data_IF_988803930486
#
_entry.id   IF_988803930486
#
_cell.length_a   1.000
_cell.length_b   1.000
_cell.length_c   1.000
_cell.angle_alpha   90.00
_cell.angle_beta   90.00
_cell.angle_gamma   90.00
#
_symmetry.space_group_name_H-M   'P 1'
#
loop_
_entity.id
_entity.type
_entity.pdbx_description
1 polymer ?
#
# COMPACT_ATOMS: atom_id res chain seq x y z
N UNK A 1 18.18 15.56 -8.29
CA UNK A 1 17.40 15.23 -9.32
C UNK A 1 16.43 14.22 -8.80
N UNK A 2 15.28 13.98 -9.74
CA UNK A 2 13.80 12.88 -9.16
C UNK A 2 15.01 11.65 -9.67
N UNK A 3 14.84 10.64 -8.80
CA UNK A 3 15.36 9.20 -9.32
C UNK A 3 13.80 7.90 -9.14
N UNK A 4 12.85 8.27 -7.94
CA UNK A 4 11.98 7.82 -8.35
C UNK A 4 10.68 8.40 -7.56
N UNK A 5 9.40 7.86 -8.58
CA UNK A 5 8.56 8.43 -7.62
C UNK A 5 7.39 7.65 -7.16
N UNK A 6 7.55 7.65 -5.86
CA UNK A 6 6.84 6.96 -4.69
C UNK A 6 5.44 7.40 -4.95
N UNK A 7 4.80 5.79 -4.30
CA UNK A 7 3.14 5.95 -4.37
C UNK A 7 2.79 6.15 -3.39
N UNK A 8 3.24 6.64 -1.85
CA UNK A 8 3.24 7.25 -1.02
C UNK A 8 4.55 7.78 -0.02
N UNK A 9 4.21 8.34 1.15
CA UNK A 9 5.10 8.57 2.16
C UNK A 9 6.29 7.59 2.32
N UNK A 10 5.04 5.98 3.39
CA UNK A 10 5.47 5.39 3.47
C UNK A 10 7.06 4.68 2.24
N UNK A 11 6.61 4.18 1.35
CA UNK A 11 7.57 3.69 0.24
C UNK A 11 7.99 5.39 -0.35
N UNK A 12 8.64 6.52 -0.24
CA UNK A 12 9.60 6.84 -0.36
C UNK A 12 10.18 7.06 0.73
N UNK A 13 10.18 6.58 1.90
CA UNK A 13 10.65 6.75 2.80
C UNK A 13 11.95 4.92 2.80
N UNK A 14 11.26 4.02 2.16
CA UNK A 14 11.85 2.66 1.79
C UNK A 14 12.72 2.99 1.07
N UNK A 15 12.53 3.67 -0.23
CA UNK A 15 13.54 3.98 -1.09
C UNK A 15 14.83 5.09 -0.41
N UNK A 16 14.46 6.08 0.42
CA UNK A 16 15.35 6.96 0.88
C UNK A 16 16.02 5.86 1.55
N UNK A 17 15.75 5.32 2.66
CA UNK A 17 16.62 4.08 3.27
C UNK A 17 17.12 3.22 2.43
N UNK A 18 17.07 2.66 1.43
CA UNK A 18 17.99 1.96 0.45
C UNK A 18 18.94 2.52 0.02
N UNK A 19 18.41 3.67 -0.43
CA UNK A 19 19.83 4.96 -0.80
C UNK A 19 20.34 5.37 0.06
N UNK A 20 20.59 5.43 1.25
CA UNK A 20 21.15 5.19 2.71
C UNK A 20 22.55 4.43 2.90
N UNK A 21 21.31 3.34 2.58
CA UNK A 21 22.26 2.19 3.16
C UNK A 21 23.64 1.57 1.53
N UNK A 22 23.05 2.31 0.85
CA UNK A 22 24.15 2.03 -0.43
C UNK A 22 24.79 3.37 -0.79
N UNK A 23 25.01 4.24 1.38
CA UNK A 23 26.05 5.66 1.17
C UNK A 23 25.26 6.92 0.52
N UNK A 24 24.72 6.82 -0.23
CA UNK A 24 23.98 7.60 -1.20
C UNK A 24 22.93 8.71 -0.67
N UNK A 25 23.46 10.05 -0.54
CA UNK A 25 22.04 10.96 0.38
C UNK A 25 20.85 10.96 -0.41
N UNK A 26 20.10 10.92 0.00
CA UNK A 26 18.66 11.33 -0.37
C UNK A 26 17.97 11.95 0.08
N UNK A 27 16.75 12.99 -0.42
CA UNK A 27 15.46 13.71 0.21
C UNK A 27 14.73 13.42 -0.30
N UNK A 28 13.40 13.50 0.41
CA UNK A 28 12.22 13.19 0.05
C UNK A 28 11.36 14.20 -0.55
N UNK A 29 10.65 14.92 -1.89
CA UNK A 29 9.92 16.01 -2.28
C UNK A 29 9.05 15.31 -2.00
N UNK A 30 7.72 17.14 -1.65
CA UNK A 30 6.63 16.46 -1.90
C UNK A 30 5.56 15.75 -0.52
N UNK A 31 6.57 15.25 0.73
CA UNK A 31 6.07 14.64 1.57
C UNK A 31 4.90 15.33 2.21
N UNK A 32 5.15 16.45 2.52
CA UNK A 32 3.85 17.25 2.83
C UNK A 32 2.88 17.63 2.30
N UNK A 33 2.55 17.38 1.17
CA UNK A 33 1.25 17.80 0.13
C UNK A 33 0.08 16.39 0.43
N UNK A 34 0.51 15.55 1.21
CA UNK A 34 -0.98 14.26 1.30
C UNK A 34 -2.12 15.34 2.19
N UNK A 35 -1.57 15.90 2.78
CA UNK A 35 -2.83 16.73 3.80
C UNK A 35 -4.70 17.39 3.22
N UNK A 36 -4.42 17.35 2.47
CA UNK A 36 -5.79 18.39 1.77
C UNK A 36 -6.71 17.80 0.33
N UNK A 37 -6.82 16.75 0.10
CA UNK A 37 -7.05 16.98 -0.98
C UNK A 37 -7.50 14.99 -1.29
N UNK A 38 -7.26 14.39 -0.48
CA UNK A 38 -7.47 12.22 -0.54
C UNK A 38 -6.12 12.35 -1.40
N UNK A 39 -5.57 10.60 -0.79
CA UNK A 39 -4.48 10.22 -1.86
C UNK A 39 -4.76 9.65 -3.02
N UNK A 40 -4.95 10.32 -4.33
CA UNK A 40 -5.38 9.51 -5.07
C UNK A 40 -3.70 9.80 -5.47
N UNK A 41 -3.33 8.60 -6.16
CA UNK A 41 -2.08 8.72 -6.98
C UNK A 41 -1.86 9.51 -7.69
N UNK A 42 -1.13 10.47 -7.67
CA UNK A 42 -0.76 11.47 -8.34
C UNK A 42 0.45 11.35 -8.51
N UNK A 43 0.65 10.04 -9.53
CA UNK A 43 2.64 10.06 -9.85
C UNK A 43 3.06 11.11 -9.90
N UNK A 44 4.23 11.19 -9.23
CA UNK A 44 5.40 12.61 -9.37
C UNK A 44 4.72 13.34 -8.23
N UNK A 45 3.74 13.61 -7.07
CA UNK A 45 3.95 14.29 -6.05
C UNK A 45 4.94 13.88 -5.16
N UNK A 46 5.46 12.61 -5.25
CA UNK A 46 6.40 11.94 -3.83
C UNK A 46 7.37 11.81 -4.82
N UNK A 47 8.12 12.37 -4.56
CA UNK A 47 9.72 11.85 -5.22
C UNK A 47 10.78 11.69 -4.35
N UNK A 48 12.01 10.74 -4.18
CA UNK A 48 13.25 10.76 -4.05
C UNK A 48 13.67 11.06 -5.10
N UNK A 49 14.92 12.59 -4.09
CA UNK A 49 15.88 12.89 -4.96
C UNK A 49 17.37 12.48 -4.45
N UNK A 50 17.90 12.59 -5.11
CA UNK A 50 19.76 12.45 -4.81
C UNK A 50 20.43 14.00 -5.18
N UNK A 51 21.50 13.86 -5.59
CA UNK A 51 22.34 14.89 -5.91
C UNK A 51 22.75 13.99 -7.74
N UNK A 52 22.70 15.07 -8.25
CA UNK A 52 23.39 15.14 -10.09
C UNK A 52 24.63 14.24 -10.05
N UNK A 53 25.45 14.04 -8.93
CA UNK A 53 26.56 13.73 -9.40
C UNK A 53 26.22 11.69 -8.98
N UNK A 54 25.20 11.64 -8.05
CA UNK A 54 24.95 10.05 -7.66
C UNK A 54 24.01 9.72 -8.59
N UNK A 55 23.42 10.35 -9.79
CA UNK A 55 21.78 9.98 -9.87
C UNK A 55 22.04 8.74 -10.64
N UNK A 56 23.48 8.10 -11.40
CA UNK A 56 23.61 7.41 -11.80
C UNK A 56 23.89 5.74 -10.65
N UNK A 57 24.37 5.95 -9.67
CA UNK A 57 24.57 5.38 -8.90
C UNK A 57 23.39 4.78 -8.05
N UNK A 58 23.04 6.05 -7.75
CA UNK A 58 21.26 5.78 -7.45
C UNK A 58 20.65 4.91 -7.97
N UNK A 59 20.68 5.28 -9.81
CA UNK A 59 19.57 4.11 -10.68
C UNK A 59 20.05 2.42 -10.93
N UNK A 60 21.58 2.60 -10.72
CA UNK A 60 22.13 1.27 -10.25
C UNK A 60 21.19 0.05 -9.02
N UNK A 61 21.74 0.94 -7.98
CA UNK A 61 21.07 0.61 -6.69
C UNK A 61 18.91 0.05 -6.54
N UNK A 62 18.28 0.69 -7.58
CA UNK A 62 16.97 0.95 -7.99
C UNK A 62 16.85 -0.12 -8.49
N UNK A 63 17.87 -0.08 -9.89
CA UNK A 63 17.56 -1.42 -10.93
C UNK A 63 17.64 -3.07 -10.38
N UNK A 64 18.71 -2.97 -9.38
CA UNK A 64 18.88 -4.10 -8.56
C UNK A 64 17.99 -4.58 -7.96
N UNK A 65 17.02 -3.66 -6.98
CA UNK A 65 16.36 -3.52 -5.94
C UNK A 65 15.22 -4.52 -6.61
N UNK A 66 14.93 -3.45 -7.77
CA UNK A 66 13.70 -4.20 -9.06
C UNK A 66 13.58 -5.70 -8.89
N UNK A 67 15.20 -5.62 -9.65
CA UNK A 67 15.47 -7.25 -10.67
C UNK A 67 15.37 -8.02 -9.54
N UNK A 68 15.78 -7.44 -8.13
CA UNK A 68 15.51 -8.80 -6.90
C UNK A 68 14.38 -9.81 -6.77
N UNK A 69 13.24 -9.32 -7.31
CA UNK A 69 11.99 -9.99 -7.34
C UNK A 69 11.88 -10.62 -8.29
N UNK A 70 12.51 -10.70 -9.34
CA UNK A 70 12.12 -11.92 -10.40
C UNK A 70 12.74 -12.68 -10.48
N UNK A 71 13.61 -12.80 -9.59
CA UNK A 71 14.45 -14.67 -9.12
C UNK A 71 14.26 -15.00 -8.07
N UNK A 72 12.81 -15.21 -7.94
CA UNK A 72 12.43 -16.08 -6.33
C UNK A 72 10.85 -17.14 -7.53
N UNK A 73 11.67 -18.47 -7.26
CA UNK A 73 10.34 -19.48 -7.54
C UNK A 73 9.32 -19.46 -7.48
N UNK A 74 8.72 -20.31 -8.31
CA UNK A 74 6.50 -20.29 -8.47
C UNK A 74 6.21 -21.52 -7.40
N UNK A 75 7.23 -21.68 -6.23
CA UNK A 75 6.53 -22.62 -5.53
C UNK A 75 6.16 -21.68 -4.18
N UNK A 76 6.47 -20.33 -3.51
CA UNK A 76 5.23 -19.51 -2.73
C UNK A 76 4.31 -19.09 -3.59
N UNK A 77 3.29 -19.84 -3.13
CA UNK A 77 1.65 -19.56 -3.30
C UNK A 77 1.39 -19.33 -1.99
N UNK A 78 1.85 -17.18 -1.89
CA UNK A 78 0.96 -16.59 -0.45
C UNK A 78 -0.62 -16.86 -1.01
N UNK A 79 -0.93 -18.29 -0.40
CA UNK A 79 -2.92 -18.53 -0.36
C UNK A 79 -3.00 -17.47 -0.01
N UNK A 80 -3.77 -16.08 -0.30
CA UNK A 80 -4.49 -15.38 0.85
C UNK A 80 -5.59 -16.61 1.81
N UNK A 81 -5.30 -16.81 3.27
CA UNK A 81 -6.08 -17.63 4.21
C UNK A 81 -7.47 -16.78 4.47
N UNK A 82 -8.08 -17.34 3.02
CA UNK A 82 -9.37 -16.85 3.55
C UNK A 82 -9.98 -18.07 4.84
N UNK A 83 -10.79 -17.71 5.48
CA UNK A 83 -11.47 -18.38 7.03
C UNK A 83 -12.55 -19.01 5.96
N UNK A 84 -12.40 -19.89 5.47
CA UNK A 84 -13.80 -20.63 4.53
C UNK A 84 -14.69 -21.33 6.11
N UNK A 85 -15.43 -19.90 6.72
CA UNK A 85 -16.62 -20.16 7.64
C UNK A 85 -17.66 -21.55 7.12
N UNK A 86 -17.36 -22.48 7.04
CA UNK A 86 -18.27 -23.57 6.96
C UNK A 86 -18.96 -23.83 8.61
N UNK A 87 -20.22 -23.03 7.84
CA UNK A 87 -21.51 -23.73 9.05
C UNK A 87 -21.94 -24.52 9.51
N UNK A 88 -21.52 -24.87 11.02
CA UNK A 88 -21.98 -26.58 11.23
C UNK A 88 -23.40 -26.86 11.35
N UNK A 89 -24.10 -27.53 10.49
CA UNK A 89 -25.12 -28.16 10.28
C UNK A 89 -25.30 -29.02 12.46
N UNK A 90 -26.74 -28.81 12.78
CA UNK A 90 -26.78 -29.09 14.14
C UNK A 90 -26.90 -30.79 14.13
N UNK A 91 -26.21 -32.03 14.65
CA UNK A 91 -26.52 -32.79 15.28
C UNK A 91 -25.34 -33.17 16.20
N UNK A 92 -25.87 -33.89 17.45
CA UNK A 92 -26.12 -33.68 18.90
C UNK A 92 -24.37 -34.50 18.94
N UNK A 93 -23.81 -33.14 19.80
CA UNK A 93 -22.60 -33.72 20.32
C UNK A 93 -22.40 -32.57 21.69
N UNK A 94 -22.54 -33.94 22.75
CA UNK A 94 -22.36 -33.52 24.12
C UNK A 94 -20.50 -33.25 24.73
N UNK A 95 -20.58 -32.59 23.83
CA UNK A 95 -18.75 -31.80 24.16
C UNK A 95 -19.26 -31.45 25.53
N UNK A 96 -18.04 -31.92 26.90
CA UNK A 96 -17.76 -31.73 27.63
C UNK A 96 -17.50 -30.72 28.39
N UNK A 97 -18.00 -30.13 29.17
CA UNK A 97 -17.25 -28.51 29.65
C UNK A 97 -15.79 -28.30 29.63
N UNK A 98 -15.18 -29.66 29.96
CA UNK A 98 -13.82 -29.19 30.46
C UNK A 98 -13.01 -29.28 29.32
N UNK A 99 -13.52 -29.83 28.39
CA UNK A 99 -12.48 -30.11 26.99
C UNK A 99 -12.10 -29.09 26.50
N UNK A 100 -13.31 -28.33 26.05
CA UNK A 100 -13.87 -26.57 25.58
C UNK A 100 -13.46 -25.66 26.05
N UNK A 101 -12.95 -25.72 27.24
CA UNK A 101 -12.47 -25.21 28.34
C UNK A 101 -10.76 -25.39 28.35
N UNK A 102 -10.14 -26.09 28.06
CA UNK A 102 -8.92 -26.95 27.98
C UNK A 102 -8.41 -26.59 26.57
N UNK A 103 -9.18 -27.00 25.82
CA UNK A 103 -8.83 -26.22 24.26
C UNK A 103 -8.31 -24.32 24.12
N UNK A 104 -9.66 -23.62 25.15
CA UNK A 104 -9.80 -22.49 25.08
C UNK A 104 -8.36 -21.89 26.09
N UNK A 105 -8.07 -22.70 26.78
CA UNK A 105 -6.91 -22.34 27.63
C UNK A 105 -5.57 -22.67 26.94
N UNK A 106 -5.80 -23.82 26.24
CA UNK A 106 -4.63 -24.06 25.45
C UNK A 106 -4.29 -23.01 24.13
N UNK A 107 -5.06 -23.15 23.34
CA UNK A 107 -5.37 -21.69 22.45
C UNK A 107 -4.82 -20.13 23.05
N UNK A 108 -5.35 -19.73 24.04
CA UNK A 108 -4.81 -18.46 24.76
C UNK A 108 -3.40 -18.70 24.85
N UNK A 109 -3.00 -19.84 26.01
CA UNK A 109 -1.64 -19.99 26.04
C UNK A 109 -0.51 -20.24 25.07
N UNK A 110 -1.23 -21.15 24.09
CA UNK A 110 -0.40 -20.64 22.60
C UNK A 110 0.20 -19.55 21.86
N UNK A 111 -1.58 -18.78 21.74
CA UNK A 111 -1.73 -17.59 21.65
C UNK A 111 -0.76 -16.22 22.17
N UNK A 112 -0.70 -16.48 23.58
CA UNK A 112 0.12 -15.42 24.27
C UNK A 112 1.64 -15.83 24.38
N UNK A 113 1.83 -17.30 23.99
CA UNK A 113 3.15 -17.80 23.70
C UNK A 113 3.98 -17.14 21.94
N UNK A 114 3.10 -17.17 21.38
CA UNK A 114 3.39 -16.43 19.99
C UNK A 114 3.63 -15.25 19.65
N UNK A 115 2.32 -14.21 20.91
CA UNK A 115 2.42 -12.74 20.42
C UNK A 115 3.78 -12.21 21.45
N UNK A 116 4.88 -13.07 22.22
CA UNK A 116 5.73 -12.50 22.85
C UNK A 116 5.76 -10.71 23.44
N UNK A 117 6.15 -10.80 24.01
CA UNK A 117 6.59 -9.32 24.77
C UNK A 117 6.62 -8.35 23.37
N UNK A 118 6.04 -7.13 23.05
CA UNK A 118 6.17 -6.15 22.47
C UNK A 118 6.93 -5.15 23.34
N UNK A 119 7.52 -4.48 22.65
CA UNK A 119 8.70 -3.19 23.05
C UNK A 119 8.02 -2.14 21.79
N UNK A 120 7.80 -0.88 22.65
CA UNK A 120 7.53 0.36 21.92
C UNK A 120 8.23 1.17 21.84
N UNK A 121 8.97 1.46 20.91
CA UNK A 121 9.81 2.77 20.71
C UNK A 121 9.23 3.90 19.83
N UNK A 122 8.95 5.03 20.67
CA UNK A 122 8.71 6.11 20.10
C UNK A 122 9.35 7.36 19.71
N UNK A 123 9.20 7.98 18.68
CA UNK A 123 10.22 9.28 18.28
C UNK A 123 10.04 10.42 18.39
N UNK A 124 9.51 11.43 18.52
CA UNK A 124 9.05 12.96 18.69
C UNK A 124 10.27 13.48 18.25
N UNK A 125 9.86 14.25 17.07
CA UNK A 125 10.57 14.75 16.21
C UNK A 125 10.76 16.42 16.65
N UNK A 126 9.84 16.73 17.61
CA UNK A 126 9.63 18.59 17.71
C UNK A 126 9.61 18.78 18.85
N UNK A 127 10.05 17.35 20.00
CA UNK A 127 10.32 17.75 21.02
C UNK A 127 9.00 18.22 22.37
N UNK A 128 8.18 18.44 22.09
CA UNK A 128 6.59 18.65 22.19
C UNK A 128 5.89 17.66 23.52
N UNK A 129 6.46 16.68 23.34
CA UNK A 129 6.22 15.66 24.27
C UNK A 129 5.41 14.78 23.39
N UNK A 130 4.56 14.89 22.62
CA UNK A 130 4.14 13.75 22.02
C UNK A 130 4.96 13.30 21.04
N UNK A 131 4.98 12.26 20.68
CA UNK A 131 5.15 10.62 20.32
C UNK A 131 4.21 10.90 18.43
N UNK A 132 5.37 11.28 17.52
CA UNK A 132 4.52 11.51 16.33
C UNK A 132 5.05 10.04 15.81
N UNK A 133 6.10 8.82 15.89
CA UNK A 133 5.81 8.17 14.97
C UNK A 133 6.32 6.80 16.39
N UNK A 134 5.59 6.07 16.15
CA UNK A 134 5.71 4.79 17.20
C UNK A 134 6.09 3.67 16.57
N UNK A 135 7.07 3.24 16.34
CA UNK A 135 7.85 1.62 16.36
C UNK A 135 7.33 0.38 17.47
N UNK A 136 6.43 -0.51 17.10
CA UNK A 136 6.69 -1.65 17.75
C UNK A 136 7.24 -3.09 17.77
N UNK A 137 7.74 -3.36 18.38
CA UNK A 137 8.92 -4.93 17.75
C UNK A 137 8.40 -6.08 18.60
N UNK A 138 8.74 -7.00 18.10
CA UNK A 138 8.60 -8.12 18.77
C UNK A 138 9.68 -8.84 18.59
N UNK A 139 10.71 -9.19 20.18
CA UNK A 139 11.96 -9.38 20.20
C UNK A 139 12.67 -8.03 19.78
N UNK A 140 13.79 -8.51 18.80
CA UNK A 140 14.75 -7.41 17.85
C UNK A 140 13.93 -7.21 16.42
N UNK A 141 12.66 -8.04 16.27
CA UNK A 141 11.77 -7.64 14.50
C UNK A 141 11.20 -6.69 15.18
N UNK A 142 11.00 -5.44 13.75
CA UNK A 142 10.01 -4.50 13.90
C UNK A 142 8.78 -5.47 13.36
N UNK A 143 7.44 -4.68 13.93
CA UNK A 143 6.46 -5.54 13.63
C UNK A 143 5.14 -4.38 12.74
N UNK A 144 5.62 -3.18 13.67
CA UNK A 144 4.42 -2.19 13.06
C UNK A 144 5.04 -0.71 13.66
N UNK A 145 4.85 0.21 12.49
CA UNK A 145 4.92 1.73 13.01
C UNK A 145 3.36 2.33 12.73
N UNK A 146 3.37 3.30 13.74
CA UNK A 146 2.31 3.82 14.05
C UNK A 146 2.64 5.84 13.84
N UNK A 147 2.43 6.69 12.53
CA UNK A 147 2.58 7.97 12.44
C UNK A 147 1.12 8.74 12.84
N UNK A 148 1.30 9.35 13.47
CA UNK A 148 0.07 10.34 13.75
C UNK A 148 0.58 11.87 13.19
N UNK A 149 0.09 12.11 12.00
CA UNK A 149 0.45 13.25 10.48
C UNK A 149 0.08 14.69 11.47
N UNK A 150 -1.17 14.66 11.99
CA UNK A 150 -2.02 16.18 12.35
C UNK A 150 -1.83 16.41 13.47
N UNK A 151 -1.23 15.17 14.43
CA UNK A 151 -1.22 15.51 16.12
C UNK A 151 -2.35 15.21 16.65
N UNK A 152 -3.75 14.33 16.58
CA UNK A 152 -4.51 14.23 17.04
C UNK A 152 -4.29 13.28 18.30
N UNK A 153 -3.09 12.67 18.34
CA UNK A 153 -3.00 11.10 18.90
C UNK A 153 -3.81 10.03 18.56
N UNK A 154 -3.96 9.94 17.53
CA UNK A 154 -4.19 8.70 16.92
C UNK A 154 -3.69 8.38 15.53
N UNK A 155 -3.09 7.62 15.38
CA UNK A 155 -2.35 6.58 13.67
C UNK A 155 -2.81 7.44 12.75
N UNK A 156 -2.35 8.16 12.27
CA UNK A 156 -2.96 8.74 10.70
C UNK A 156 -2.66 7.34 9.57
N UNK A 157 -1.02 6.66 9.32
CA UNK A 157 -1.06 5.59 9.15
C UNK A 157 -0.52 4.51 10.16
N UNK A 158 -0.54 3.52 9.46
CA UNK A 158 -0.45 2.43 10.37
C UNK A 158 0.52 0.93 9.49
N UNK A 159 1.58 0.91 9.53
CA UNK A 159 2.76 -0.11 8.29
C UNK A 159 2.95 -1.46 9.45
N UNK A 160 2.78 -2.18 8.64
CA UNK A 160 3.08 -3.85 9.29
C UNK A 160 3.92 -4.18 8.35
N UNK A 161 4.82 -4.87 9.04
CA UNK A 161 6.36 -5.48 8.77
C UNK A 161 6.48 -6.84 8.79
N UNK A 162 6.77 -7.66 7.94
CA UNK A 162 6.80 -9.26 7.87
C UNK A 162 8.01 -9.74 8.41
N UNK A 163 7.75 -11.02 8.79
CA UNK A 163 9.06 -11.46 9.69
C UNK A 163 10.49 -11.18 8.84
N UNK A 164 10.87 -10.98 8.16
CA UNK A 164 12.30 -10.69 7.68
C UNK A 164 12.19 -9.40 7.57
N UNK A 165 11.67 -8.31 7.58
CA UNK A 165 11.09 -6.82 8.58
C UNK A 165 11.25 -6.02 7.00
N UNK A 166 10.65 -6.63 5.85
CA UNK A 166 9.88 -5.65 5.02
C UNK A 166 8.59 -5.47 5.21
N UNK A 167 8.48 -4.20 4.52
CA UNK A 167 6.94 -3.84 4.79
C UNK A 167 5.98 -4.53 3.89
N UNK A 168 4.87 -5.36 4.50
CA UNK A 168 3.97 -6.03 3.62
C UNK A 168 2.27 -5.07 3.45
N UNK A 169 2.17 -3.97 4.66
CA UNK A 169 1.18 -3.61 4.15
C UNK A 169 1.09 -2.09 4.97
N UNK A 170 0.32 -1.29 4.55
CA UNK A 170 0.10 0.04 5.07
C UNK A 170 -1.34 0.03 5.09
N UNK A 171 -1.91 0.88 6.25
CA UNK A 171 -3.29 1.14 6.06
C UNK A 171 -3.06 3.03 6.63
N UNK A 172 -3.89 3.87 5.77
CA UNK A 172 -3.79 5.01 6.14
C UNK A 172 -5.25 5.60 5.94
N UNK A 173 -5.31 6.75 7.21
CA UNK A 173 -7.00 8.03 7.41
C UNK A 173 -6.21 9.61 7.01
N UNK A 174 -6.55 9.37 5.47
CA UNK A 174 -6.07 10.67 4.61
C UNK A 174 -6.87 12.16 4.61
N UNK A 175 -8.49 11.83 5.21
CA UNK A 175 -9.20 12.97 5.43
C UNK A 175 -9.07 13.49 7.04
N UNK A 176 -8.26 11.99 7.85
CA UNK A 176 -8.05 12.84 9.16
C UNK A 176 -9.73 12.27 10.14
N UNK A 177 -10.35 11.53 9.31
CA UNK A 177 -11.49 11.78 10.40
C UNK A 177 -11.53 10.40 11.33
N UNK A 178 -10.49 9.71 11.38
CA UNK A 178 -10.11 8.55 12.20
C UNK A 178 -10.71 7.10 12.04
N UNK A 179 -11.03 7.00 10.73
CA UNK A 179 -11.11 5.57 9.49
C UNK A 179 -10.00 5.74 8.67
N UNK A 180 -9.57 4.37 8.06
CA UNK A 180 -8.75 4.05 7.49
C UNK A 180 -9.04 3.24 6.34
N UNK A 181 -9.87 4.42 5.11
CA UNK A 181 -9.86 4.07 4.03
C UNK A 181 -9.19 3.83 2.94
N UNK A 182 -7.90 4.09 2.82
CA UNK A 182 -6.23 3.84 2.08
C UNK A 182 -5.94 2.63 2.48
N UNK A 183 -5.77 1.45 1.74
CA UNK A 183 -4.62 0.65 1.96
C UNK A 183 -3.67 0.34 0.85
N UNK A 184 -2.52 0.06 1.25
CA UNK A 184 -1.16 0.08 0.34
C UNK A 184 -0.78 -1.89 0.84
N UNK A 185 -0.72 -2.73 -0.19
CA UNK A 185 0.34 -3.96 -0.10
C UNK A 185 1.53 -3.85 -0.55
N UNK A 186 2.21 -4.26 -0.16
CA UNK A 186 3.58 -4.28 -0.91
C UNK A 186 4.25 -6.08 -0.73
N UNK A 187 4.74 -6.46 -1.98
CA UNK A 187 5.12 -7.59 -1.76
C UNK A 187 7.06 -7.26 -2.10
N UNK A 188 7.38 -8.51 -0.81
CA UNK A 188 9.01 -7.78 -0.55
C UNK A 188 9.70 -6.48 -0.76
N UNK A 189 8.89 -5.54 -0.18
CA UNK A 189 8.89 -4.08 0.51
C UNK A 189 8.96 -3.38 -0.57
N UNK A 190 8.25 -4.26 -1.70
CA UNK A 190 7.57 -2.91 -3.12
C UNK A 190 6.32 -2.68 -3.24
N UNK A 191 6.08 -1.96 -3.36
CA UNK A 191 4.43 -1.25 -3.31
C UNK A 191 3.99 -2.18 -4.78
N UNK A 192 2.90 -2.58 -4.52
CA UNK A 192 1.98 -3.88 -5.44
C UNK A 192 0.74 -3.86 -5.65
N UNK A 193 -0.17 -3.18 -4.62
CA UNK A 193 -1.27 -2.61 -4.77
C UNK A 193 -1.86 -1.42 -3.67
N UNK A 194 -2.72 -0.89 -4.16
CA UNK A 194 -3.12 0.14 -3.61
C UNK A 194 -4.55 -0.06 -3.43
N UNK A 195 -6.12 0.12 -2.63
CA UNK A 195 -7.10 0.36 -2.53
C UNK A 195 -7.66 1.56 -2.06
N UNK A 196 -8.62 2.07 -2.33
CA UNK A 196 -9.23 3.38 -1.71
C UNK A 196 -10.66 3.35 -1.69
N UNK A 197 -11.23 2.99 0.01
CA UNK A 197 -12.69 2.71 0.17
C UNK A 197 -13.43 4.27 0.92
N UNK A 198 -14.01 4.78 0.03
CA UNK A 198 -13.71 6.56 1.23
C UNK A 198 -15.16 6.63 1.70
N UNK A 199 -16.45 5.96 1.38
CA UNK A 199 -17.31 5.61 1.92
C UNK A 199 -17.37 4.49 2.83
N UNK A 200 -16.75 3.59 2.72
CA UNK A 200 -16.54 2.77 3.39
C UNK A 200 -17.44 1.34 3.38
N UNK A 201 -17.95 1.29 2.34
CA UNK A 201 -19.64 0.27 1.97
C UNK A 201 -18.18 -0.65 1.03
N UNK A 202 -17.93 -1.34 1.56
CA UNK A 202 -15.80 -2.68 0.92
C UNK A 202 -16.12 -2.96 -0.46
N UNK A 203 -16.46 -1.72 -0.96
CA UNK A 203 -16.15 -2.02 -3.01
C UNK A 203 -15.04 -0.67 -3.12
N UNK A 204 -13.76 -0.86 -3.38
CA UNK A 204 -13.19 0.21 -3.20
C UNK A 204 -13.59 1.71 -4.20
N UNK A 205 -13.65 2.89 -3.95
CA UNK A 205 -13.54 3.53 -5.41
C UNK A 205 -12.86 3.80 -6.26
N UNK A 206 -11.24 3.55 -5.84
CA UNK A 206 -9.86 3.65 -6.38
C UNK A 206 -8.82 2.12 -6.33
N UNK A 207 -8.69 1.71 -7.38
CA UNK A 207 -7.62 0.85 -7.19
C UNK A 207 -6.25 1.23 -7.79
N UNK A 208 -5.48 1.02 -7.59
CA UNK A 208 -4.23 0.56 -8.37
C UNK A 208 -3.33 -0.62 -8.18
N UNK A 209 -2.45 -0.59 -9.53
CA UNK A 209 -1.37 -1.98 -9.28
C UNK A 209 -0.14 -1.36 -10.10
N UNK A 210 0.72 -1.98 -9.44
CA UNK A 210 1.87 -2.08 -9.60
C UNK A 210 2.96 -3.32 -9.64
N UNK A 211 3.93 -3.27 -10.68
CA UNK A 211 5.10 -4.24 -10.91
C UNK A 211 6.33 -3.44 -10.22
N UNK A 212 6.64 -4.27 -9.63
CA UNK A 212 8.33 -3.66 -9.22
C UNK A 212 8.18 -2.50 -8.34
N UNK A 213 7.16 -2.22 -7.84
CA UNK A 213 6.45 -0.55 -7.32
C UNK A 213 6.92 0.23 -8.57
N UNK A 214 6.59 0.31 -9.82
CA UNK A 214 6.30 0.75 -10.95
C UNK A 214 4.36 0.63 -11.08
N UNK A 215 3.72 2.03 -11.00
CA UNK A 215 2.50 1.73 -11.50
C UNK A 215 2.40 1.37 -13.05
N UNK A 216 1.22 0.31 -12.95
CA UNK A 216 1.13 -0.65 -14.06
C UNK A 216 -0.59 -0.36 -14.60
N UNK A 217 -1.70 -0.18 -13.64
CA UNK A 217 -2.71 0.15 -13.63
C UNK A 217 -3.48 0.63 -12.47
N UNK A 218 -4.44 1.37 -13.31
CA UNK A 218 -5.47 1.95 -12.29
C UNK A 218 -7.07 1.75 -12.77
N UNK A 219 -7.79 1.56 -11.81
CA UNK A 219 -9.39 1.58 -12.00
C UNK A 219 -10.09 2.21 -10.90
N UNK A 220 -11.24 3.37 -11.51
CA UNK A 220 -12.26 4.15 -10.85
C UNK A 220 -13.51 3.50 -10.77
N UNK A 221 -14.35 3.57 -9.94
CA UNK A 221 -15.53 3.12 -10.13
C UNK A 221 -16.45 3.95 -9.36
N UNK A 222 -17.73 3.73 -9.91
CA UNK A 222 -18.65 4.36 -9.18
C UNK A 222 -19.29 3.84 -8.03
N UNK A 223 -20.32 4.51 -7.48
CA UNK A 223 -21.24 3.90 -6.11
C UNK A 223 -21.50 2.47 -6.04
N UNK A 224 -21.99 2.66 -7.72
CA UNK A 224 -22.99 1.07 -7.08
C UNK A 224 -21.54 -0.34 -8.04
N UNK A 225 -20.04 -0.02 -8.36
CA UNK A 225 -19.15 -0.21 -8.46
C UNK A 225 -18.40 -1.18 -9.82
N UNK A 226 -19.18 0.01 -10.89
CA UNK A 226 -19.14 -0.09 -12.12
C UNK A 226 -17.50 0.60 -12.23
N UNK A 227 -16.72 0.26 -13.45
CA UNK A 227 -15.65 0.89 -13.43
C UNK A 227 -15.88 2.14 -14.66
N UNK A 228 -15.76 3.06 -14.39
CA UNK A 228 -16.08 4.45 -14.85
C UNK A 228 -14.74 4.64 -15.61
N UNK A 229 -13.66 4.47 -14.48
CA UNK A 229 -12.36 4.53 -16.00
C UNK A 229 -11.67 3.49 -15.71
N UNK A 230 -10.66 3.11 -16.41
CA UNK A 230 -9.25 2.32 -16.55
C UNK A 230 -8.05 3.06 -17.16
N UNK A 231 -7.00 2.93 -16.36
CA UNK A 231 -5.90 3.70 -17.06
C UNK A 231 -5.09 2.73 -17.14
N UNK A 232 -3.80 2.47 -18.14
CA UNK A 232 -2.62 1.84 -18.08
C UNK A 232 -1.85 2.36 -18.75
N UNK A 233 -0.83 2.20 -17.62
CA UNK A 233 0.91 2.57 -17.60
C UNK A 233 1.89 1.96 -18.03
N UNK A 234 2.81 2.52 -19.36
CA UNK A 234 3.79 1.91 -19.28
C UNK A 234 5.25 3.39 -19.12
N UNK A 235 6.05 2.10 -18.55
CA UNK A 235 7.44 3.12 -18.17
C UNK A 235 6.78 3.67 -16.88
N UNK A 236 5.39 3.56 -16.29
CA UNK A 236 5.10 4.58 -14.97
C UNK A 236 4.29 5.71 -15.44
N UNK A 237 4.42 5.88 -16.80
CA UNK A 237 3.76 7.18 -17.54
C UNK A 237 2.22 6.68 -18.01
N UNK A 238 1.28 7.52 -17.91
CA UNK A 238 0.11 6.93 -18.58
C UNK A 238 0.02 6.62 -19.67
N UNK A 239 -0.05 5.40 -20.49
CA UNK A 239 -0.23 5.05 -22.36
C UNK A 239 -1.41 5.42 -22.71
N UNK A 240 -2.25 4.84 -22.04
CA UNK A 240 -3.97 4.70 -22.44
C UNK A 240 -4.99 4.81 -21.47
N UNK A 241 -6.09 4.82 -21.88
CA UNK A 241 -7.33 5.05 -20.18
C UNK A 241 -8.66 4.70 -21.41
N UNK A 242 -9.27 3.77 -20.25
CA UNK A 242 -10.90 3.52 -21.12
C UNK A 242 -11.80 4.20 -19.92
N UNK A 243 -12.62 4.84 -20.56
CA UNK A 243 -13.43 5.72 -20.10
C UNK A 243 -14.99 5.62 -20.46
N UNK A 244 -16.07 5.43 -19.36
CA UNK A 244 -17.61 5.28 -19.26
C UNK A 244 -17.59 6.87 -19.29
N UNK A 245 -18.04 7.23 -20.62
CA UNK A 245 -18.53 8.75 -20.92
C UNK A 245 -19.93 9.33 -21.05
N UNK A 246 -21.19 7.92 -20.60
CA UNK A 246 -21.98 8.37 -20.46
C UNK A 246 -22.62 7.84 -19.15
N UNK A 247 -22.41 7.13 -18.35
CA UNK A 247 -22.38 6.87 -17.41
C UNK A 247 -23.44 5.25 -17.19
N UNK A 248 -23.25 4.26 -18.44
CA UNK A 248 -24.28 2.95 -18.21
C UNK A 248 -23.49 2.09 -18.13
N UNK A 249 -22.06 2.31 -17.16
CA UNK A 249 -21.61 1.31 -16.83
C UNK A 249 -20.50 0.65 -17.79
N UNK A 250 -20.11 1.05 -19.05
CA UNK A 250 -19.42 0.18 -19.47
C UNK A 250 -18.62 1.20 -20.22
N UNK A 251 -17.03 0.91 -20.83
CA UNK A 251 -16.11 2.04 -21.00
C UNK A 251 -16.27 2.17 -22.44
N UNK A 252 -16.75 3.05 -22.52
CA UNK A 252 -16.88 3.80 -24.12
C UNK A 252 -15.98 4.61 -25.13
N UNK A 253 -14.73 5.43 -24.35
CA UNK A 253 -13.49 5.50 -24.87
C UNK A 253 -12.54 5.60 -24.53
N UNK A 254 -11.57 5.24 -25.73
CA UNK A 254 -10.30 5.28 -25.42
C UNK A 254 -9.39 6.09 -25.85
N UNK A 255 -8.85 6.78 -25.01
CA UNK A 255 -7.49 7.66 -25.06
C UNK A 255 -6.83 7.20 -25.02
N UNK A 256 -5.38 8.05 -25.60
CA UNK A 256 -3.99 7.57 -25.96
C UNK A 256 -2.86 8.90 -24.98
N UNK A 257 -1.96 8.94 -24.41
CA UNK A 257 -1.36 9.80 -24.12
C UNK A 257 0.16 10.03 -24.24
N UNK A 258 0.86 10.85 -24.35
CA UNK A 258 2.55 11.26 -24.93
C UNK A 258 2.81 11.04 -23.04
N UNK A 259 4.24 11.56 -23.41
CA UNK A 259 5.04 11.78 -21.70
C UNK A 259 4.68 12.59 -20.81
N UNK A 260 3.92 13.78 -21.51
CA UNK A 260 3.63 14.71 -20.34
C UNK A 260 2.06 14.66 -19.75
N UNK A 261 1.16 12.93 -20.11
CA UNK A 261 -0.04 12.67 -20.11
C UNK A 261 -0.94 13.55 -20.89
N UNK A 262 -0.48 14.35 -21.86
CA UNK A 262 -1.52 15.10 -22.60
C UNK A 262 -1.94 13.91 -24.13
N UNK A 263 -3.68 13.81 -24.09
CA UNK A 263 -4.41 13.74 -25.05
C UNK A 263 -3.73 13.29 -26.90
N UNK A 264 -3.03 12.21 -26.83
CA UNK A 264 -2.48 12.41 -28.42
C UNK A 264 -3.73 11.51 -29.59
N UNK A 265 -4.21 10.95 -28.75
CA UNK A 265 -5.59 10.23 -29.68
C UNK A 265 -7.04 9.81 -28.99
N UNK A 266 -7.85 10.01 -29.34
CA UNK A 266 -9.03 9.58 -28.51
C UNK A 266 -10.10 8.81 -29.91
N UNK A 267 -10.47 7.48 -29.50
CA UNK A 267 -11.63 7.15 -30.40
C UNK A 267 -12.52 6.37 -29.19
N UNK A 268 -13.82 6.53 -30.09
CA UNK A 268 -15.24 5.39 -29.66
C UNK A 268 -14.77 4.53 -29.56
N UNK A 269 -14.79 3.67 -28.72
CA UNK A 269 -15.56 1.56 -28.25
C UNK A 269 -17.04 1.78 -28.84
N UNK A 270 -17.28 1.51 -29.99
CA UNK A 270 -18.65 0.80 -30.00
C UNK A 270 -19.07 -0.40 -29.36
N UNK A 271 -19.50 -0.84 -28.40
CA UNK A 271 -20.17 -1.28 -27.70
C UNK A 271 -20.65 -2.21 -28.55
N UNK A 272 -20.58 -3.89 -29.06
CA UNK A 272 -21.62 -4.35 -29.99
C UNK A 272 -22.76 -4.97 -29.41
N UNK A 273 -23.81 -4.46 -30.39
CA UNK A 273 -25.25 -4.33 -29.38
C UNK A 273 -25.71 -5.76 -29.25
#
# INVERSE_FOLDING_TARGET
>A
MSIYDAANSTDAHLVRNLLEQAGIASYIRGEYLQGGLGEIPVTGLISVCVDEADAHLAGEVLAEWRAGVMEIPEDEEVKPATPRLQSPTPSAFRVSLIFVLGALVGAAGIWLLIKGPSTEHGIDYNQDGIVEERAIYSGDKLQRVDTDRNRDRKPDVISHYDHHGFISRSESDDDFDGRMETTYRYLHGQWAEMNVDDDADGNPEYTAEAIAGVIYREEWRDPPGNVIKKVIHEDGWPSSSELDTDGDGKLDELRYYDRRAEIVRSERIESER
#
